data_IF_299674844958
#
_entry.id   IF_299674844958
#
_cell.length_a   1.000
_cell.length_b   1.000
_cell.length_c   1.000
_cell.angle_alpha   90.00
_cell.angle_beta   90.00
_cell.angle_gamma   90.00
#
_symmetry.space_group_name_H-M   'P 1'
#
loop_
_entity.id
_entity.type
_entity.pdbx_description
1 polymer ?
#
# COMPACT_ATOMS: atom_id res chain seq x y z
N UNK A 1 7.41 7.34 -17.12
CA UNK A 1 7.09 6.27 -18.42
C UNK A 1 7.78 5.48 -19.02
N UNK A 2 8.68 5.84 -19.38
CA UNK A 2 9.69 4.70 -20.42
C UNK A 2 10.42 3.89 -19.51
N UNK A 3 10.56 3.69 -18.97
CA UNK A 3 11.14 3.21 -17.69
C UNK A 3 10.48 2.02 -16.67
N UNK A 4 9.52 2.90 -16.66
CA UNK A 4 8.61 2.12 -15.76
C UNK A 4 8.18 1.04 -17.24
N UNK A 5 7.61 1.00 -18.11
CA UNK A 5 7.27 0.55 -18.75
C UNK A 5 8.02 -0.63 -19.71
N UNK A 6 9.57 -0.01 -19.77
CA UNK A 6 10.13 -0.99 -19.71
C UNK A 6 10.83 -2.18 -18.89
N UNK A 7 10.64 -1.72 -17.24
CA UNK A 7 10.39 -2.50 -16.03
C UNK A 7 9.55 -3.50 -16.26
N UNK A 8 8.18 -3.09 -16.47
CA UNK A 8 7.47 -4.10 -16.98
C UNK A 8 7.86 -5.13 -17.97
N UNK A 9 7.58 -4.62 -18.77
CA UNK A 9 7.99 -5.26 -20.16
C UNK A 9 9.50 -6.39 -19.87
N UNK A 10 10.13 -5.92 -18.89
CA UNK A 10 11.57 -6.57 -18.88
C UNK A 10 11.13 -7.66 -17.56
N UNK A 11 10.45 -7.29 -16.28
CA UNK A 11 9.89 -8.12 -15.43
C UNK A 11 8.97 -9.84 -16.39
N UNK A 12 8.12 -9.25 -17.37
CA UNK A 12 7.10 -10.40 -17.90
C UNK A 12 7.97 -11.03 -18.83
N UNK A 13 9.57 -10.38 -19.77
CA UNK A 13 10.06 -11.55 -20.05
C UNK A 13 11.31 -12.25 -18.95
N UNK A 14 11.64 -12.70 -18.41
CA UNK A 14 12.03 -12.84 -17.22
C UNK A 14 11.17 -13.82 -16.34
N UNK A 15 10.16 -13.79 -16.27
CA UNK A 15 8.82 -14.63 -16.27
C UNK A 15 8.57 -15.60 -17.20
N UNK A 16 8.50 -15.52 -18.05
CA UNK A 16 8.68 -15.99 -19.15
C UNK A 16 10.17 -17.00 -19.58
N UNK A 17 11.10 -16.38 -19.23
CA UNK A 17 12.46 -16.83 -19.17
C UNK A 17 12.33 -18.38 -17.97
N UNK A 18 11.60 -18.16 -17.08
CA UNK A 18 11.77 -19.54 -15.87
C UNK A 18 11.60 -18.92 -14.49
N UNK A 19 11.86 -17.60 -14.20
CA UNK A 19 11.93 -16.80 -13.08
C UNK A 19 10.52 -16.16 -12.96
N UNK A 20 9.86 -17.52 -12.04
CA UNK A 20 8.39 -16.65 -11.74
C UNK A 20 8.62 -15.91 -10.90
N UNK A 21 8.06 -15.33 -10.37
CA UNK A 21 7.47 -14.41 -9.32
C UNK A 21 7.12 -15.54 -8.08
N UNK A 22 8.34 -15.14 -7.50
CA UNK A 22 8.86 -15.52 -5.95
C UNK A 22 9.00 -14.43 -4.74
N UNK A 23 8.11 -14.28 -4.02
CA UNK A 23 8.26 -13.03 -3.03
C UNK A 23 9.19 -13.70 -1.85
N UNK A 24 9.80 -14.89 -1.94
CA UNK A 24 10.38 -15.24 -0.66
C UNK A 24 12.03 -15.32 -0.90
N UNK A 25 12.28 -15.17 -2.75
CA UNK A 25 13.38 -14.85 -2.84
C UNK A 25 13.47 -13.24 -3.57
N UNK A 26 12.94 -12.50 -3.32
CA UNK A 26 12.83 -11.29 -4.35
C UNK A 26 13.56 -11.75 -5.77
N UNK A 27 12.80 -12.56 -6.15
CA UNK A 27 13.12 -12.37 -7.93
C UNK A 27 13.42 -11.41 -8.20
N UNK A 28 14.35 -11.38 -9.40
CA UNK A 28 14.56 -9.89 -10.20
C UNK A 28 13.36 -9.56 -11.02
N UNK A 29 12.11 -10.47 -11.66
CA UNK A 29 11.28 -10.66 -12.16
C UNK A 29 10.03 -9.66 -10.73
N UNK A 30 10.24 -10.64 -10.01
CA UNK A 30 9.27 -9.77 -8.92
C UNK A 30 9.53 -7.76 -8.56
N UNK A 31 11.28 -8.02 -8.14
CA UNK A 31 11.49 -6.64 -8.29
C UNK A 31 11.08 -5.63 -9.25
N UNK A 32 11.63 -6.02 -11.12
CA UNK A 32 10.97 -5.31 -11.62
C UNK A 32 9.43 -4.74 -11.94
N UNK A 33 8.24 -5.62 -11.54
CA UNK A 33 6.87 -5.30 -11.94
C UNK A 33 6.69 -4.53 -10.52
N UNK A 34 7.29 -4.80 -9.28
CA UNK A 34 7.00 -3.72 -7.83
C UNK A 34 7.46 -2.49 -8.62
N UNK A 35 9.11 -2.02 -9.24
CA UNK A 35 9.47 -1.10 -9.61
C UNK A 35 8.61 -0.34 -10.60
N UNK A 36 8.29 -1.36 -11.51
CA UNK A 36 7.79 -0.70 -12.63
C UNK A 36 6.11 -0.33 -12.42
N UNK A 37 5.77 -0.99 -11.92
CA UNK A 37 4.35 -0.92 -11.16
C UNK A 37 4.45 0.55 -10.35
N UNK A 38 5.42 1.09 -9.46
CA UNK A 38 5.55 1.72 -8.42
C UNK A 38 5.63 3.08 -9.28
N UNK A 39 6.65 3.05 -10.14
CA UNK A 39 6.58 3.96 -11.42
C UNK A 39 5.93 4.46 -12.36
N UNK A 40 4.93 3.38 -12.76
CA UNK A 40 3.33 3.53 -13.19
C UNK A 40 2.12 4.48 -12.26
N UNK A 41 2.24 4.10 -11.13
CA UNK A 41 1.50 4.44 -10.31
C UNK A 41 2.03 6.17 -9.65
N UNK A 42 3.25 6.50 -9.77
CA UNK A 42 3.89 7.68 -9.07
C UNK A 42 3.84 8.54 -10.60
N UNK A 43 3.94 7.95 -11.73
CA UNK A 43 2.99 9.04 -13.07
C UNK A 43 1.54 9.50 -13.07
N UNK A 44 1.29 8.33 -12.59
CA UNK A 44 -0.90 8.54 -12.68
C UNK A 44 -1.10 9.80 -11.21
N UNK A 45 0.04 9.68 -10.89
CA UNK A 45 -0.46 10.61 -9.44
C UNK A 45 0.56 12.17 -10.15
N UNK A 46 1.16 11.93 -10.43
CA UNK A 46 1.65 13.14 -11.20
C UNK A 46 0.80 13.95 -12.42
N UNK A 47 0.49 13.22 -12.79
CA UNK A 47 -0.43 13.54 -14.23
C UNK A 47 -1.90 13.81 -13.18
N UNK A 48 -2.81 13.25 -12.46
CA UNK A 48 -4.18 13.31 -11.60
C UNK A 48 -3.65 14.95 -10.94
N UNK A 49 -2.33 15.28 -10.64
CA UNK A 49 -1.98 16.04 -9.68
C UNK A 49 -2.00 17.07 -10.60
N UNK A 50 -0.84 17.45 -11.74
CA UNK A 50 -0.48 18.09 -12.49
C UNK A 50 -1.37 18.66 -13.59
N UNK A 51 -2.17 17.90 -14.13
CA UNK A 51 -2.75 18.10 -15.27
C UNK A 51 -4.10 18.30 -15.52
N UNK A 52 -4.82 17.23 -14.24
CA UNK A 52 -6.44 17.38 -13.80
C UNK A 52 -6.55 18.47 -12.66
N UNK A 53 -5.65 19.03 -12.23
CA UNK A 53 -5.78 19.88 -10.99
C UNK A 53 -6.04 19.46 -9.67
N UNK A 54 -6.70 17.68 -9.83
CA UNK A 54 -7.47 17.54 -8.22
C UNK A 54 -5.99 17.43 -7.02
N UNK A 55 -6.47 18.85 -6.40
CA UNK A 55 -5.28 18.79 -5.46
C UNK A 55 -6.03 18.43 -3.74
N UNK A 56 -7.30 17.70 -4.06
CA UNK A 56 -7.91 16.95 -2.80
C UNK A 56 -7.26 15.56 -2.17
N UNK A 57 -6.87 14.83 -3.34
CA UNK A 57 -5.91 13.57 -2.66
C UNK A 57 -4.43 13.92 -2.15
N UNK A 58 -4.26 14.89 -2.56
CA UNK A 58 -2.93 15.35 -2.45
C UNK A 58 -2.70 15.95 -1.31
N UNK A 59 -3.47 16.60 -0.23
CA UNK A 59 -4.00 17.12 0.72
C UNK A 59 -3.63 15.22 1.63
N UNK A 60 -4.12 14.52 1.64
CA UNK A 60 -4.60 12.83 2.03
C UNK A 60 -2.67 12.24 2.16
N UNK A 61 -2.36 12.63 0.66
CA UNK A 61 -0.77 11.99 0.52
C UNK A 61 0.38 12.94 1.44
N UNK A 62 0.16 14.10 1.55
CA UNK A 62 0.92 15.24 1.91
C UNK A 62 0.97 14.62 3.66
N UNK A 63 -0.11 14.92 4.38
CA UNK A 63 -0.30 15.02 5.11
C UNK A 63 -0.16 13.16 5.81
N UNK A 64 0.13 12.38 5.07
CA UNK A 64 0.47 10.96 4.88
C UNK A 64 2.04 10.38 5.10
N UNK A 65 2.70 11.80 4.34
CA UNK A 65 3.99 11.46 3.88
C UNK A 65 4.75 12.32 5.42
N UNK A 66 4.38 13.37 5.81
CA UNK A 66 4.92 14.49 6.81
C UNK A 66 4.27 13.93 8.08
N UNK A 67 3.45 13.07 8.68
CA UNK A 67 3.55 12.00 9.24
C UNK A 67 3.91 10.49 9.73
N UNK A 68 4.43 10.19 8.40
CA UNK A 68 4.76 9.14 8.28
C UNK A 68 5.52 8.19 9.31
N UNK A 69 5.87 8.74 10.04
CA UNK A 69 6.56 8.02 11.17
C UNK A 69 5.68 8.12 12.48
N UNK A 70 4.71 8.38 12.76
CA UNK A 70 4.14 8.46 13.43
C UNK A 70 2.88 7.12 12.95
N UNK A 71 2.43 7.43 11.60
CA UNK A 71 2.04 6.71 11.00
C UNK A 71 2.49 4.86 10.75
N UNK A 72 3.78 5.25 10.55
CA UNK A 72 4.44 3.80 10.98
C UNK A 72 4.71 3.03 12.05
N UNK A 73 4.63 3.71 13.37
CA UNK A 73 4.73 3.45 15.14
C UNK A 73 3.17 2.65 14.75
N UNK A 74 2.00 3.81 14.81
CA UNK A 74 0.98 3.17 14.46
C UNK A 74 0.60 2.08 13.92
N UNK A 75 0.52 1.71 12.88
CA UNK A 75 0.33 0.48 11.67
C UNK A 75 1.18 -0.03 12.05
N UNK A 76 2.39 -0.14 11.88
CA UNK A 76 3.46 -1.16 11.66
C UNK A 76 4.28 -1.54 12.74
N UNK A 77 4.02 -0.66 14.07
CA UNK A 77 4.05 -1.53 15.18
C UNK A 77 2.84 -2.00 15.90
N UNK A 78 1.77 -2.02 15.11
CA UNK A 78 0.47 -2.69 15.63
C UNK A 78 0.56 -1.96 17.05
N UNK A 79 0.00 -0.99 17.28
CA UNK A 79 0.02 -0.19 18.72
C UNK A 79 -1.33 0.35 18.46
N UNK A 80 -2.13 0.76 17.12
CA UNK A 80 -3.23 0.87 16.89
C UNK A 80 -4.39 -0.25 16.81
N UNK A 81 -4.25 -1.37 16.53
CA UNK A 81 -5.11 -3.10 16.37
C UNK A 81 -4.80 -3.29 17.98
N UNK A 82 -3.46 -3.10 18.65
CA UNK A 82 -3.60 -3.41 20.40
C UNK A 82 -4.00 -2.35 21.69
N UNK A 83 -4.31 -1.05 20.59
CA UNK A 83 -5.02 0.11 21.32
C UNK A 83 -6.71 -0.62 21.78
N UNK A 84 -6.77 -0.44 20.03
CA UNK A 84 -8.54 -1.12 19.35
C UNK A 84 -8.98 -2.03 20.07
N UNK A 85 -8.10 -3.40 20.49
CA UNK A 85 -8.48 -4.86 20.84
C UNK A 85 -8.52 -3.87 22.73
N UNK A 86 -7.57 -3.60 23.22
CA UNK A 86 -7.71 -3.03 24.41
C UNK A 86 -8.62 -2.28 25.07
N UNK A 87 -9.60 -1.46 23.80
CA UNK A 87 -10.18 -0.57 24.79
C UNK A 87 -11.22 -1.28 24.36
N UNK A 88 -11.51 -2.36 23.43
CA UNK A 88 -12.87 -3.28 23.23
C UNK A 88 -12.88 -4.47 24.22
N UNK A 89 -11.72 -4.75 24.80
CA UNK A 89 -11.35 -5.57 26.19
C UNK A 89 -12.11 -5.07 27.10
N UNK A 90 -12.02 -3.56 27.46
CA UNK A 90 -12.09 -2.18 28.72
C UNK A 90 -13.42 -1.93 28.76
N UNK A 91 -14.10 -2.09 27.92
CA UNK A 91 -15.78 -2.32 27.43
C UNK A 91 -16.42 -3.12 26.76
N UNK A 92 -16.69 -4.32 27.72
CA UNK A 92 -17.13 -5.43 26.88
C UNK A 92 -18.68 -5.41 26.05
N UNK A 93 -19.30 -3.58 26.66
CA UNK A 93 -21.11 -4.03 26.64
C UNK A 93 -21.31 -3.11 24.50
N UNK A 94 -20.36 -2.83 24.56
CA UNK A 94 -20.46 -2.36 22.52
C UNK A 94 -20.20 -2.77 21.55
N UNK A 95 -20.32 -4.58 22.35
CA UNK A 95 -19.73 -5.46 21.51
C UNK A 95 -21.04 -5.53 19.95
N UNK A 96 -20.38 -5.11 18.84
CA UNK A 96 -21.05 -4.77 17.25
C UNK A 96 -21.43 -6.43 16.78
N UNK A 97 -21.31 -7.24 17.97
CA UNK A 97 -21.52 -8.97 17.71
C UNK A 97 -22.53 -9.02 18.11
N UNK A 98 -23.03 -8.13 18.79
CA UNK A 98 -24.86 -8.15 19.76
C UNK A 98 -26.09 -7.58 18.58
N UNK A 99 -25.34 -6.37 17.51
CA UNK A 99 -25.99 -5.77 16.59
C UNK A 99 -25.96 -6.99 15.16
N UNK A 100 -24.86 -7.54 14.88
CA UNK A 100 -24.23 -8.70 13.64
C UNK A 100 -25.23 -9.86 14.00
N UNK A 101 -25.96 -10.09 15.12
CA UNK A 101 -26.44 -11.12 15.58
C UNK A 101 -26.03 -12.40 15.47
N UNK A 102 -25.23 -12.92 15.64
CA UNK A 102 -23.94 -13.90 15.55
C UNK A 102 -23.56 -14.38 16.37
N UNK A 103 -24.55 -15.47 17.34
CA UNK A 103 -24.57 -16.29 18.33
C UNK A 103 -24.19 -17.42 18.27
#
# INVERSE_FOLDING_TARGET
>A
MIASFCLLALAFSLDFYGMHMNKALYTPSYTCITAGTAGVMFTGVYVLVDIYGYRKPTLVMEWLGMHALMVYILLGCNIFPLFAQGFYLREPENNILKVIGIS
#
